data_IF_861289793937
#
_entry.id   IF_861289793937
#
_cell.length_a   1.000
_cell.length_b   1.000
_cell.length_c   1.000
_cell.angle_alpha   90.00
_cell.angle_beta   90.00
_cell.angle_gamma   90.00
#
_symmetry.space_group_name_H-M   'P 1'
#
loop_
_entity.id
_entity.type
_entity.pdbx_description
1 polymer ?
#
# COMPACT_ATOMS: atom_id res chain seq x y z
N UNK A 1 -7.74 -7.67 -3.52
CA UNK A 1 -6.61 -7.99 -3.26
C UNK A 1 -6.02 -6.83 -4.00
N UNK A 2 -4.82 -6.55 -3.13
CA UNK A 2 -4.03 -4.98 -3.33
C UNK A 2 -2.68 -5.41 -4.08
N UNK A 3 -2.13 -4.79 -4.48
CA UNK A 3 -0.26 -5.02 -4.56
C UNK A 3 0.43 -4.27 -3.78
N UNK A 4 0.55 -3.90 -2.61
CA UNK A 4 1.09 -3.18 -1.60
C UNK A 4 2.15 -4.17 -1.52
N UNK A 5 2.27 -5.19 -1.02
CA UNK A 5 3.03 -6.21 -0.44
C UNK A 5 4.67 -6.41 -2.34
N UNK A 6 3.37 -6.21 -3.33
CA UNK A 6 4.47 -6.15 -4.67
C UNK A 6 4.85 -4.96 -4.69
N UNK A 7 4.61 -3.93 -4.75
CA UNK A 7 5.32 -2.59 -5.23
C UNK A 7 6.42 -2.42 -3.82
N UNK A 8 6.16 -2.70 -2.49
CA UNK A 8 6.93 -2.73 -1.45
C UNK A 8 8.50 -3.62 -1.28
N UNK A 9 7.82 -4.81 -2.08
CA UNK A 9 9.50 -5.84 -2.63
C UNK A 9 9.55 -5.37 -3.62
N UNK A 10 9.19 -4.68 -4.44
CA UNK A 10 9.84 -4.19 -5.69
C UNK A 10 11.24 -2.73 -5.91
N UNK A 11 10.66 -2.19 -4.25
CA UNK A 11 11.41 -0.79 -3.38
C UNK A 11 12.75 -1.28 -2.59
N UNK A 12 12.67 -3.31 -2.25
CA UNK A 12 12.99 -3.44 -1.67
C UNK A 12 13.56 -3.27 0.06
N UNK A 13 12.07 -2.81 0.22
CA UNK A 13 11.80 -2.44 1.90
C UNK A 13 10.83 -3.52 2.69
N UNK A 14 11.10 -3.01 3.56
CA UNK A 14 10.34 -4.22 4.78
C UNK A 14 8.75 -3.57 5.08
N UNK A 15 8.14 -4.30 5.75
CA UNK A 15 6.96 -3.60 6.12
C UNK A 15 6.92 -2.87 7.30
N UNK A 16 8.33 -2.59 8.01
CA UNK A 16 8.41 -1.94 9.12
C UNK A 16 8.71 -0.77 8.34
N UNK A 17 9.69 -0.59 7.34
CA UNK A 17 10.28 0.67 6.97
C UNK A 17 8.71 1.31 6.43
N UNK A 18 8.26 1.05 5.49
CA UNK A 18 6.70 1.39 5.19
C UNK A 18 5.83 1.64 5.62
N UNK A 19 5.94 1.07 6.87
CA UNK A 19 4.74 1.37 7.79
C UNK A 19 5.00 2.76 8.43
N UNK A 20 6.31 2.79 8.89
CA UNK A 20 7.15 3.74 9.62
C UNK A 20 7.24 5.56 8.44
N UNK A 21 7.06 5.53 7.21
CA UNK A 21 7.01 6.14 6.06
C UNK A 21 5.44 7.13 6.32
N UNK A 22 4.70 5.87 6.19
CA UNK A 22 3.29 6.58 6.56
C UNK A 22 2.88 6.79 7.92
N UNK A 23 3.65 6.31 9.19
CA UNK A 23 3.06 7.27 10.73
C UNK A 23 2.38 5.79 11.42
N UNK A 24 2.36 5.06 10.47
CA UNK A 24 2.31 3.51 10.94
C UNK A 24 2.64 2.15 12.06
N UNK A 25 2.32 1.26 12.72
CA UNK A 25 2.78 0.58 13.31
C UNK A 25 3.05 -0.85 11.88
N UNK A 26 3.62 -1.58 11.74
CA UNK A 26 3.98 -2.72 11.19
C UNK A 26 2.79 -3.48 11.68
N UNK A 27 2.02 -4.08 12.14
CA UNK A 27 0.61 -4.65 12.31
C UNK A 27 0.04 -3.69 11.32
N UNK A 28 -0.68 -2.99 11.45
CA UNK A 28 -1.49 -2.19 10.92
C UNK A 28 -1.41 -2.32 9.02
N UNK A 29 0.25 -1.99 8.54
CA UNK A 29 0.06 -2.13 7.33
C UNK A 29 0.41 -3.77 6.62
N UNK A 30 0.57 -5.02 8.12
CA UNK A 30 0.73 -6.01 7.85
C UNK A 30 -0.74 -6.15 7.12
N UNK A 31 -1.82 -5.76 8.00
CA UNK A 31 -3.15 -6.07 7.91
C UNK A 31 -3.33 -5.85 6.78
N UNK A 32 -3.36 -4.41 5.83
CA UNK A 32 -3.79 -3.93 4.71
C UNK A 32 -3.23 -4.70 3.80
N UNK A 33 -2.04 -5.22 4.03
CA UNK A 33 -1.08 -6.39 3.10
C UNK A 33 -1.74 -7.58 2.76
N UNK A 34 -2.26 -8.42 3.66
CA UNK A 34 -3.00 -9.37 3.75
C UNK A 34 -4.77 -9.25 3.76
N UNK A 35 -5.23 -8.36 3.57
CA UNK A 35 -7.05 -8.01 3.40
C UNK A 35 -7.46 -8.23 4.93
N UNK A 36 -6.88 -8.56 5.58
CA UNK A 36 -7.58 -8.39 7.11
C UNK A 36 -8.17 -7.46 7.18
N UNK A 37 -7.73 -6.31 7.22
CA UNK A 37 -8.11 -4.66 6.81
C UNK A 37 -8.17 -4.20 5.66
N UNK A 38 -9.44 -3.10 5.27
CA UNK A 38 -9.45 -2.92 3.93
C UNK A 38 -9.38 -1.01 4.71
N UNK A 39 -8.05 -0.34 3.78
CA UNK A 39 -7.75 1.28 4.36
C UNK A 39 -8.69 1.94 3.50
N UNK A 40 -8.79 3.04 4.52
CA UNK A 40 -9.88 4.00 4.04
C UNK A 40 -9.07 4.76 2.88
N UNK A 41 -10.07 5.60 2.01
CA UNK A 41 -9.34 6.59 0.84
C UNK A 41 -8.18 7.42 1.79
N UNK A 42 -8.24 8.24 3.06
CA UNK A 42 -7.09 8.62 3.22
C UNK A 42 -6.03 7.35 3.75
N UNK A 43 -6.13 6.83 4.13
CA UNK A 43 -4.69 5.53 4.25
C UNK A 43 -4.12 4.76 2.84
N UNK A 44 -5.29 4.88 1.77
CA UNK A 44 -4.46 4.28 0.66
C UNK A 44 -3.79 5.87 -0.02
N UNK A 45 -4.20 7.24 0.00
CA UNK A 45 -3.66 8.11 -0.23
C UNK A 45 -2.15 8.08 0.33
N UNK A 46 -2.05 7.99 1.63
CA UNK A 46 -0.62 8.29 2.39
C UNK A 46 0.45 6.98 1.79
N UNK A 47 -0.34 5.87 1.61
CA UNK A 47 0.63 4.74 1.48
C UNK A 47 1.22 4.89 0.17
N UNK A 48 0.24 5.77 -1.04
CA UNK A 48 0.94 5.83 -2.47
C UNK A 48 2.00 7.37 -2.39
N UNK A 49 1.36 8.62 -1.62
CA UNK A 49 2.32 9.15 -1.07
C UNK A 49 3.89 8.32 -0.78
N UNK A 50 3.67 7.78 0.50
CA UNK A 50 4.54 7.35 0.90
C UNK A 50 5.29 6.22 0.11
N UNK A 51 5.17 5.66 -0.72
CA UNK A 51 5.36 5.05 -1.51
C UNK A 51 6.30 5.73 -2.60
N UNK A 52 5.63 6.68 -3.28
CA UNK A 52 6.42 7.91 -4.37
C UNK A 52 7.59 8.20 -3.58
N UNK A 53 7.38 8.82 -2.87
CA UNK A 53 8.70 9.18 -1.80
C UNK A 53 9.67 8.01 -1.84
N UNK A 54 9.46 6.69 -1.08
CA UNK A 54 10.42 5.44 -1.57
C UNK A 54 11.13 5.45 -2.70
N UNK A 55 10.30 5.67 -3.91
CA UNK A 55 10.76 5.50 -5.17
C UNK A 55 10.10 4.89 -6.06
N UNK A 56 8.98 4.51 -5.46
CA UNK A 56 8.10 3.86 -6.39
C UNK A 56 7.31 4.85 -7.41
N UNK A 57 6.94 4.47 -8.28
CA UNK A 57 6.09 5.46 -9.42
C UNK A 57 4.98 4.82 -9.29
N UNK A 58 4.13 3.94 -8.17
CA UNK A 58 2.79 3.92 -8.10
C UNK A 58 1.87 4.62 -8.31
N UNK A 59 0.42 4.23 -8.16
CA UNK A 59 -0.55 4.97 -8.25
C UNK A 59 -1.72 4.24 -7.49
N UNK A 60 -2.32 5.23 -7.34
CA UNK A 60 -3.69 5.07 -6.14
C UNK A 60 -4.28 3.67 -6.91
N UNK A 61 -4.34 3.51 -7.85
CA UNK A 61 -4.84 2.18 -9.38
C UNK A 61 -3.85 0.98 -9.16
N UNK A 62 -2.87 1.89 -9.07
CA UNK A 62 -1.41 0.92 -9.35
C UNK A 62 -1.46 -0.09 -7.75
N UNK A 63 -1.69 0.26 -6.52
CA UNK A 63 -1.82 -0.06 -5.31
C UNK A 63 -3.08 -1.11 -5.33
N UNK A 64 -4.40 -0.65 -5.96
CA UNK A 64 -5.68 -0.71 -5.19
C UNK A 64 -6.52 -1.01 -6.70
N UNK A 65 -5.86 -1.62 -7.40
CA UNK A 65 -6.89 -1.96 -9.11
C UNK A 65 -8.36 -2.03 -8.62
N UNK A 66 -8.82 -0.94 -9.66
CA UNK A 66 -10.28 -0.91 -9.47
C UNK A 66 -11.21 -2.41 -9.71
N UNK A 67 -12.02 -2.98 -8.77
CA UNK A 67 -12.69 -4.16 -9.65
C UNK A 67 -13.32 -3.85 -10.32
N UNK A 68 -12.90 -5.13 -11.56
CA UNK A 68 -13.26 -5.28 -12.87
C UNK A 68 -15.10 -5.68 -12.64
N UNK A 69 -15.95 -5.12 -13.20
CA UNK A 69 -17.02 -4.87 -13.17
C UNK A 69 -17.75 -5.97 -14.36
N UNK A 70 -18.58 -6.97 -13.62
CA UNK A 70 -18.99 -7.87 -14.76
C UNK A 70 -19.79 -7.03 -15.16
N UNK A 71 -20.01 -6.80 -16.64
CA UNK A 71 -21.03 -5.73 -16.71
C UNK A 71 -22.17 -6.24 -16.83
#
# INVERSE_FOLDING_TARGET
MNNIANERKKLGITQSVLAGACGWNQSRLANYETGIRVPDLESCRRLVKAMNKLGSATSLDGLFPPRKQAA
#
